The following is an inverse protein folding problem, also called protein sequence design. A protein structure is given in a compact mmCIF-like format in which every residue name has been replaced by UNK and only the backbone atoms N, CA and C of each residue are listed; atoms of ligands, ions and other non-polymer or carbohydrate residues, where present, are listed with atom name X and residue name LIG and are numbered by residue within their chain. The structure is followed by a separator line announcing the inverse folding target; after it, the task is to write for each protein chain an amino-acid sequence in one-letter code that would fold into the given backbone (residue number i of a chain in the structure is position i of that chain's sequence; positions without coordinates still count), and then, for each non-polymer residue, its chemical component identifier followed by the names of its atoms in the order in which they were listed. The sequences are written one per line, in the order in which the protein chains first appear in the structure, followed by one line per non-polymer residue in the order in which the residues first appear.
data_IF_334733890402
#
_entry.id   IF_334733890402
#
_cell.length_a   1.000
_cell.length_b   1.000
_cell.length_c   1.000
_cell.angle_alpha   90.00
_cell.angle_beta   90.00
_cell.angle_gamma   90.00
#
_symmetry.space_group_name_H-M   'P 1'
#
loop_
_entity.id
_entity.type
_entity.pdbx_description
1 polymer ?
#
# COMPACT_ATOMS: atom_id res chain seq x y z
N UNK A 1 8.57 6.73 32.94
CA UNK A 1 9.78 5.94 31.76
C UNK A 1 8.99 4.81 31.40
N UNK A 2 8.68 3.97 32.11
CA UNK A 2 7.89 2.70 31.67
C UNK A 2 6.90 2.19 30.87
N UNK A 3 6.14 3.42 30.76
CA UNK A 3 5.05 3.49 30.04
C UNK A 3 5.30 4.79 28.69
N UNK A 4 6.74 5.29 28.71
CA UNK A 4 6.91 5.55 27.49
C UNK A 4 7.29 4.20 26.96
N UNK A 5 8.37 3.37 27.30
CA UNK A 5 9.08 1.88 26.71
C UNK A 5 7.66 1.54 26.48
N UNK A 6 6.71 1.18 26.40
CA UNK A 6 5.19 0.28 26.18
C UNK A 6 5.13 1.24 25.50
N UNK A 7 4.63 2.49 25.59
CA UNK A 7 4.24 3.53 24.21
C UNK A 7 4.57 3.43 23.22
N UNK A 8 6.10 3.42 23.33
CA UNK A 8 6.72 3.43 22.29
C UNK A 8 7.18 1.71 21.59
N UNK A 9 6.56 0.85 22.38
CA UNK A 9 6.72 -0.65 21.49
C UNK A 9 5.12 -0.49 21.19
N UNK A 10 4.23 -0.19 21.70
CA UNK A 10 2.96 -0.39 20.95
C UNK A 10 2.89 0.63 19.59
N UNK A 11 3.43 1.59 19.65
CA UNK A 11 4.04 2.38 17.54
C UNK A 11 4.86 1.61 17.40
N UNK A 12 5.74 1.11 17.89
CA UNK A 12 6.71 0.06 16.75
C UNK A 12 5.69 -1.10 15.88
N UNK A 13 5.15 -1.81 16.71
CA UNK A 13 4.43 -2.54 16.41
C UNK A 13 3.29 -2.05 15.94
N UNK A 14 2.38 -1.39 15.90
CA UNK A 14 1.61 -0.06 14.67
C UNK A 14 1.93 -0.11 13.31
N UNK A 15 3.19 0.67 13.63
CA UNK A 15 4.21 1.32 12.53
C UNK A 15 4.57 -0.07 11.48
N UNK A 16 4.65 -1.21 12.24
CA UNK A 16 5.47 -2.98 11.54
C UNK A 16 3.72 -3.04 10.87
N UNK A 17 2.81 -3.29 11.75
CA UNK A 17 1.57 -3.69 11.21
C UNK A 17 1.03 -2.65 9.72
N UNK A 18 0.78 -1.54 9.77
CA UNK A 18 0.45 -0.25 9.06
C UNK A 18 1.71 -0.55 8.11
N UNK A 19 2.53 -1.10 8.00
CA UNK A 19 3.50 -0.53 7.28
C UNK A 19 3.91 -1.68 6.35
N UNK A 20 3.13 -2.95 6.07
CA UNK A 20 3.07 -3.49 5.20
C UNK A 20 2.46 -3.45 4.23
N UNK A 21 1.95 -2.77 3.66
CA UNK A 21 0.49 -2.45 2.25
C UNK A 21 1.93 -1.12 1.74
N UNK A 22 2.50 0.05 2.59
CA UNK A 22 3.72 0.24 1.97
C UNK A 22 4.79 -0.54 1.38
N UNK A 23 4.99 -1.59 2.38
CA UNK A 23 6.16 -2.61 1.58
C UNK A 23 5.91 -3.18 0.82
N UNK A 24 4.74 -3.77 0.16
CA UNK A 24 4.29 -4.73 -0.79
C UNK A 24 4.26 -3.66 -2.17
N UNK A 25 4.11 -2.31 -1.83
CA UNK A 25 4.18 -1.28 -2.93
C UNK A 25 5.03 -1.08 -3.42
N UNK A 26 6.24 -0.62 -2.20
CA UNK A 26 7.21 -0.43 -2.71
C UNK A 26 7.81 -1.56 -3.59
N UNK A 27 8.16 -2.55 -2.88
CA UNK A 27 8.36 -3.94 -3.80
C UNK A 27 7.81 -3.76 -4.90
N UNK A 28 7.01 -3.77 -5.01
CA UNK A 28 6.01 -4.22 -6.66
C UNK A 28 6.65 -2.67 -7.38
N UNK A 29 6.44 -1.46 -7.25
CA UNK A 29 6.65 -0.47 -7.35
C UNK A 29 8.65 -0.37 -7.69
N UNK A 30 9.31 -0.39 -7.37
CA UNK A 30 10.75 -0.72 -7.36
C UNK A 30 11.30 -1.62 -8.31
N UNK A 31 10.36 -2.60 -8.90
CA UNK A 31 10.35 -3.16 -10.41
C UNK A 31 10.36 -3.14 -11.46
N UNK A 32 9.98 -1.43 -11.35
CA UNK A 32 9.98 -0.59 -12.83
C UNK A 32 11.36 -0.58 -12.88
N UNK A 33 12.06 -0.59 -12.07
CA UNK A 33 13.35 0.40 -11.98
C UNK A 33 14.18 -0.43 -12.59
N UNK A 34 15.50 -0.16 -13.21
CA UNK A 34 16.60 -1.31 -13.68
C UNK A 34 17.14 -2.09 -12.30
N UNK A 35 16.91 -3.33 -13.01
CA UNK A 35 17.63 -4.90 -11.91
C UNK A 35 18.53 -4.29 -10.89
N UNK A 36 19.51 -3.67 -11.42
CA UNK A 36 20.66 -3.23 -11.00
C UNK A 36 20.52 -2.36 -9.99
N UNK A 37 19.50 -1.21 -9.94
CA UNK A 37 18.99 -0.11 -9.09
C UNK A 37 18.08 -0.18 -8.15
N UNK A 38 17.06 -1.85 -8.60
CA UNK A 38 16.15 -1.98 -7.63
C UNK A 38 16.11 -1.85 -6.35
N UNK A 39 17.42 -2.44 -5.40
CA UNK A 39 17.66 -2.33 -4.20
C UNK A 39 18.26 -0.62 -3.99
N UNK A 40 18.64 -0.24 -4.43
CA UNK A 40 19.09 1.12 -4.25
C UNK A 40 17.65 2.26 -4.12
N UNK A 41 16.85 2.01 -5.08
CA UNK A 41 15.51 2.28 -5.39
C UNK A 41 14.67 2.21 -4.06
N UNK A 42 14.63 1.17 -3.58
CA UNK A 42 13.87 0.58 -2.46
C UNK A 42 14.28 1.22 -1.08
N UNK A 43 15.59 1.21 -0.57
CA UNK A 43 16.23 1.88 0.14
C UNK A 43 16.23 3.71 0.24
N UNK A 44 16.47 4.34 -0.82
CA UNK A 44 16.19 5.55 -1.17
C UNK A 44 14.85 5.80 -1.18
N UNK A 45 14.13 5.73 -1.45
CA UNK A 45 12.26 5.45 -1.58
C UNK A 45 12.34 5.79 -0.24
N UNK A 46 11.98 4.36 0.79
CA UNK A 46 12.29 4.86 2.24
C UNK A 46 12.72 5.54 3.21
N UNK A 47 14.21 5.78 2.68
CA UNK A 47 14.92 6.46 3.74
C UNK A 47 13.76 8.17 3.28
N UNK A 48 14.45 8.41 2.13
CA UNK A 48 13.02 9.80 1.42
C UNK A 48 12.13 10.03 2.13
N UNK A 49 11.15 9.05 2.56
CA UNK A 49 9.83 9.04 2.91
C UNK A 49 9.49 8.93 4.37
N UNK A 50 10.51 7.96 5.03
CA UNK A 50 10.84 8.53 6.54
C UNK A 50 11.12 9.72 6.81
N UNK A 51 11.88 10.68 6.08
CA UNK A 51 12.10 11.77 5.78
C UNK A 51 11.28 13.30 5.96
N UNK A 52 10.17 12.28 4.63
CA UNK A 52 9.16 13.17 4.45
C UNK A 52 8.18 12.64 6.17
N UNK A 53 7.59 11.71 5.98
CA UNK A 53 6.84 11.17 7.69
C UNK A 53 7.30 12.34 8.75
N UNK A 54 8.74 12.36 8.82
CA UNK A 54 9.04 12.97 9.80
C UNK A 54 8.60 14.75 10.20
N UNK A 55 8.77 15.36 8.75
CA UNK A 55 8.28 16.69 8.65
C UNK A 55 7.25 16.33 8.18
N UNK A 56 5.72 15.41 7.96
CA UNK A 56 4.69 15.39 8.24
C UNK A 56 4.15 15.23 10.03
N UNK A 57 5.11 14.77 10.25
CA UNK A 57 4.33 14.71 11.79
C UNK A 57 4.58 15.64 12.54
N UNK A 58 4.98 16.61 12.25
CA UNK A 58 5.42 17.74 12.98
C UNK A 58 4.19 18.87 12.30
N UNK A 59 4.44 19.08 11.03
CA UNK A 59 2.43 19.74 10.18
C UNK A 59 1.86 19.01 10.56
N UNK A 60 1.26 18.14 11.25
CA UNK A 60 0.57 17.57 11.28
C UNK A 60 0.26 18.42 12.87
N UNK A 61 1.63 17.66 13.89
CA UNK A 61 0.99 17.93 15.21
C UNK A 61 0.56 19.05 15.66
N UNK A 62 1.28 19.89 14.85
CA UNK A 62 1.00 21.83 14.40
C UNK A 62 0.06 22.14 13.78
N UNK A 63 -0.57 21.75 12.92
CA UNK A 63 -1.81 22.17 12.24
C UNK A 63 -2.87 21.24 12.08
N UNK A 64 -3.10 19.94 13.09
CA UNK A 64 -4.34 19.32 12.73
C UNK A 64 -5.46 19.70 12.76
N UNK A 65 -6.03 20.88 13.11
CA UNK A 65 -7.65 21.61 13.07
C UNK A 65 -7.59 22.01 11.60
N UNK A 66 -6.44 22.59 10.92
CA UNK A 66 -6.49 22.72 9.16
C UNK A 66 -7.12 21.89 8.81
N UNK A 67 -6.21 20.40 8.85
CA UNK A 67 -6.63 19.39 7.92
C UNK A 67 -7.92 18.30 8.00
N UNK A 68 -8.58 18.91 9.36
CA UNK A 68 -9.33 18.40 9.40
C UNK A 68 -10.95 19.01 9.35
N UNK A 69 -10.35 20.32 9.31
CA UNK A 69 -11.59 21.38 8.92
C UNK A 69 -12.19 21.13 7.23
N UNK A 70 -13.66 20.85 6.85
CA UNK A 70 -13.93 20.73 5.82
C UNK A 70 -13.61 22.09 4.85
N UNK A 71 -13.03 21.79 3.95
CA UNK A 71 -12.90 22.61 2.74
C UNK A 71 -14.06 22.73 1.44
N UNK A 72 -14.62 21.46 1.38
CA UNK A 72 -15.47 21.67 0.21
C UNK A 72 -16.57 20.83 0.68
N UNK A 73 -18.05 21.54 0.66
CA UNK A 73 -19.50 20.54 0.88
C UNK A 73 -20.32 20.47 -0.44
N UNK A 74 -20.40 19.38 -0.84
CA UNK A 74 -20.96 19.29 -1.93
C UNK A 74 -22.38 18.37 -1.88
N UNK A 75 -23.27 19.69 -1.64
CA UNK A 75 -24.73 19.12 -1.41
C UNK A 75 -25.48 18.64 -2.36
N UNK A 76 -24.87 17.52 -3.59
CA UNK A 76 -25.82 16.85 -4.23
C UNK A 76 -27.07 16.21 -3.48
N UNK A 77 -28.39 16.72 -3.61
CA UNK A 77 -29.33 16.38 -2.73
C UNK A 77 -29.86 14.54 -3.53
N UNK A 78 -30.12 13.49 -2.80
CA UNK A 78 -30.19 12.03 -3.03
C UNK A 78 -29.48 11.26 -3.58
N UNK A 79 -28.22 11.91 -4.05
CA UNK A 79 -27.80 10.87 -4.65
C UNK A 79 -26.04 11.08 -4.13
N UNK A 80 -25.41 11.81 -3.90
CA UNK A 80 -24.23 12.03 -3.33
C UNK A 80 -24.14 13.21 -2.08
N UNK A 81 -23.70 12.98 -0.99
CA UNK A 81 -23.59 13.48 -0.29
C UNK A 81 -22.04 13.87 0.66
N UNK A 82 -21.28 14.83 0.87
CA UNK A 82 -19.67 14.99 1.35
C UNK A 82 -19.25 16.04 1.66
N UNK A 83 -18.64 16.23 2.92
CA UNK A 83 -17.96 16.88 3.72
C UNK A 83 -16.06 16.85 3.06
N UNK A 84 -15.81 17.28 2.19
CA UNK A 84 -14.40 17.29 2.13
C UNK A 84 -13.35 17.85 3.27
N UNK A 85 -12.38 18.00 3.57
CA UNK A 85 -11.53 17.95 4.56
C UNK A 85 -10.13 17.43 3.54
N UNK A 86 -8.84 18.02 3.88
CA UNK A 86 -7.79 17.93 3.42
C UNK A 86 -7.19 16.30 3.59
N UNK A 87 -7.23 16.15 4.38
CA UNK A 87 -6.97 14.61 4.54
C UNK A 87 -7.70 13.72 3.82
N UNK A 88 -9.19 13.55 3.36
CA UNK A 88 -9.73 12.64 2.85
C UNK A 88 -9.72 13.32 1.33
N UNK A 89 -9.26 14.10 0.91
CA UNK A 89 -8.99 14.72 -0.45
C UNK A 89 -7.57 13.91 -0.74
N UNK A 90 -6.48 13.74 -0.46
CA UNK A 90 -5.42 13.35 -0.30
C UNK A 90 -5.29 11.66 -0.26
N UNK A 91 -6.42 11.29 1.00
CA UNK A 91 -6.79 9.56 1.25
C UNK A 91 -7.37 9.08 -0.39
N UNK A 92 -8.36 9.66 -0.72
CA UNK A 92 -9.29 9.19 -1.68
C UNK A 92 -8.35 9.35 -3.08
N UNK A 93 -7.91 10.12 -3.71
CA UNK A 93 -6.84 10.13 -4.44
C UNK A 93 -5.86 9.15 -4.61
N UNK A 94 -4.89 8.89 -3.27
CA UNK A 94 -4.33 7.94 -2.96
C UNK A 94 -5.18 6.60 -3.00
N UNK A 95 -6.12 6.51 -2.85
CA UNK A 95 -7.11 5.50 -2.90
C UNK A 95 -7.01 4.72 -4.71
N UNK A 96 -7.61 6.01 -5.15
CA UNK A 96 -7.84 5.79 -6.88
C UNK A 96 -6.77 5.58 -7.56
N UNK A 97 -5.46 6.14 -6.91
CA UNK A 97 -4.11 6.12 -7.79
C UNK A 97 -3.74 4.45 -7.74
N UNK A 98 -4.08 4.08 -6.73
CA UNK A 98 -3.42 2.78 -5.91
C UNK A 98 -4.16 1.89 -6.92
N UNK A 99 -5.64 1.83 -6.65
CA UNK A 99 -6.44 0.81 -7.68
C UNK A 99 -5.96 0.81 -9.38
N UNK A 100 -6.03 2.10 -9.75
CA UNK A 100 -5.60 2.40 -11.22
C UNK A 100 -4.45 1.78 -11.54
N UNK A 101 -3.38 1.71 -10.69
CA UNK A 101 -1.80 1.28 -10.90
C UNK A 101 -1.86 -0.30 -10.33
N UNK A 102 -2.71 -0.60 -9.66
CA UNK A 102 -2.80 -2.28 -9.31
C UNK A 102 -3.71 -2.81 -10.99
N UNK A 103 -4.61 -2.06 -10.89
CA UNK A 103 -5.79 -2.84 -12.37
C UNK A 103 -4.67 -2.73 -13.67
N UNK A 104 -3.98 -1.54 -13.93
CA UNK A 104 -3.28 -1.73 -15.09
C UNK A 104 -2.48 -2.89 -15.59
N UNK A 105 -1.43 -3.22 -14.13
CA UNK A 105 -0.36 -4.28 -13.73
C UNK A 105 -1.20 -5.23 -13.90
N UNK A 106 -1.96 -5.82 -13.51
CA UNK A 106 -3.32 -7.32 -13.66
C UNK A 106 -3.33 -6.96 -15.07
N UNK A 107 -4.00 -6.19 -15.76
CA UNK A 107 -4.60 -6.33 -17.07
C UNK A 107 -3.56 -6.71 -17.77
N UNK A 108 -1.88 -5.78 -17.70
CA UNK A 108 -0.78 -6.21 -18.50
C UNK A 108 -0.26 -7.33 -18.50
N UNK A 109 -0.42 -8.42 -16.86
CA UNK A 109 -0.10 -9.81 -16.92
C UNK A 109 -1.29 -10.54 -17.81
N UNK A 110 -2.68 -10.66 -17.54
CA UNK A 110 -3.51 -11.17 -17.90
C UNK A 110 -3.76 -10.70 -19.60
N UNK A 111 -3.85 -9.67 -20.11
CA UNK A 111 -3.47 -9.51 -21.84
C UNK A 111 -2.06 -10.23 -22.26
N UNK A 112 -2.64 -11.26 -22.81
CA UNK A 112 -1.49 -12.08 -23.86
C UNK A 112 -1.51 -11.28 -24.87
N UNK A 113 -0.61 -10.24 -24.84
CA UNK A 113 0.16 -9.40 -26.18
C UNK A 113 1.25 -10.32 -26.26
N UNK A 114 1.42 -11.22 -27.63
CA UNK A 114 2.83 -12.03 -27.79
C UNK A 114 3.92 -11.85 -27.04
N UNK A 115 4.02 -13.47 -26.57
CA UNK A 115 5.71 -13.79 -26.40
C UNK A 115 6.55 -13.61 -27.77
N UNK A 116 7.07 -12.15 -27.64
CA UNK A 116 8.05 -11.72 -28.78
C UNK A 116 8.53 -11.66 -27.25
N UNK A 117 9.94 -12.11 -27.28
CA UNK A 117 10.74 -12.24 -26.69
C UNK A 117 11.95 -10.45 -26.97
N UNK A 118 10.89 -10.14 -27.37
CA UNK A 118 11.50 -8.16 -27.27
C UNK A 118 10.49 -6.99 -26.93
N UNK A 119 10.42 -7.44 -24.95
CA UNK A 119 10.25 -5.76 -25.17
C UNK A 119 11.13 -5.64 -24.30
N UNK A 120 11.78 -4.49 -23.88
CA UNK A 120 12.30 -4.21 -22.94
C UNK A 120 11.45 -3.18 -22.44
N UNK A 121 10.82 -3.36 -21.65
CA UNK A 121 9.21 -2.88 -21.26
C UNK A 121 9.80 -1.60 -20.37
N UNK A 122 9.97 -0.42 -21.18
CA UNK A 122 10.47 0.70 -20.82
C UNK A 122 10.82 1.29 -19.49
N UNK A 123 11.77 0.70 -19.11
CA UNK A 123 12.34 0.86 -17.57
C UNK A 123 12.17 2.47 -17.39
N UNK A 124 11.20 2.22 -16.33
CA UNK A 124 10.96 3.49 -15.70
C UNK A 124 12.26 4.17 -15.23
N UNK A 125 12.38 5.41 -15.35
CA UNK A 125 13.50 6.40 -14.94
C UNK A 125 13.47 6.28 -13.29
N UNK A 126 14.92 5.98 -12.80
CA UNK A 126 14.84 5.87 -11.18
C UNK A 126 14.29 6.98 -10.60
N UNK A 127 14.30 7.98 -10.90
CA UNK A 127 14.11 9.18 -10.29
C UNK A 127 12.43 9.28 -10.32
N UNK A 128 11.91 8.94 -10.96
CA UNK A 128 10.46 8.44 -11.27
C UNK A 128 10.01 7.81 -10.14
N UNK A 129 10.09 6.06 -10.46
CA UNK A 129 10.46 5.51 -9.70
C UNK A 129 10.33 5.46 -7.73
N UNK A 130 11.37 6.34 -7.52
CA UNK A 130 11.53 6.75 -6.26
C UNK A 130 10.84 8.30 -5.73
N UNK A 131 10.11 8.70 -6.52
CA UNK A 131 9.25 10.13 -6.60
C UNK A 131 8.01 9.00 -6.16
N UNK A 132 7.51 8.04 -6.72
CA UNK A 132 5.96 7.43 -6.66
C UNK A 132 6.25 6.85 -5.48
N UNK A 133 7.27 6.26 -5.32
CA UNK A 133 7.58 5.48 -3.57
C UNK A 133 7.21 6.50 -2.54
N UNK A 134 7.86 7.62 -2.51
CA UNK A 134 7.91 8.98 -2.07
C UNK A 134 6.47 9.39 -1.13
N UNK A 135 5.71 9.69 -2.71
CA UNK A 135 4.47 10.28 -2.69
C UNK A 135 3.39 9.35 -1.93
N UNK A 136 3.62 8.18 -2.39
CA UNK A 136 2.68 6.94 -2.21
C UNK A 136 2.59 6.60 -0.67
N UNK A 137 4.38 6.91 0.13
CA UNK A 137 4.25 6.30 1.60
C UNK A 137 3.75 7.85 2.47
N UNK A 138 3.90 8.80 1.86
CA UNK A 138 3.05 9.81 1.91
C UNK A 138 1.91 10.05 2.60
N UNK A 139 1.02 9.30 1.68
CA UNK A 139 -0.74 9.08 1.60
C UNK A 139 -0.63 7.89 2.51
N UNK A 140 -0.05 7.36 2.46
CA UNK A 140 -0.01 5.81 3.32
C UNK A 140 0.14 6.31 4.98
N UNK A 141 1.07 7.51 4.96
CA UNK A 141 1.69 7.90 6.52
C UNK A 141 0.74 9.10 7.27
N UNK A 142 -0.70 9.55 6.37
CA UNK A 142 -1.64 9.83 7.07
C UNK A 142 -2.50 9.42 8.40
N UNK A 143 -2.73 8.04 8.23
CA UNK A 143 -3.60 7.49 9.16
C UNK A 143 -2.89 7.37 10.09
N UNK A 144 -1.32 6.40 9.66
CA UNK A 144 0.00 6.22 10.59
C UNK A 144 -0.19 6.99 11.39
N UNK A 145 0.26 8.10 11.34
CA UNK A 145 0.58 9.38 11.75
C UNK A 145 -0.44 9.79 12.90
N UNK A 146 -1.73 10.05 12.45
CA UNK A 146 -3.24 9.99 13.44
C UNK A 146 -3.32 9.17 14.22
N UNK A 147 -3.21 7.92 13.98
CA UNK A 147 -3.25 7.06 14.93
C UNK A 147 -1.97 6.60 15.98
N UNK A 148 -0.90 7.44 15.42
CA UNK A 148 0.27 7.60 16.57
C UNK A 148 -0.55 8.62 17.23
N UNK A 149 -0.51 10.11 17.11
CA UNK A 149 -1.04 10.85 17.89
C UNK A 149 -2.64 10.32 18.50
N UNK A 150 -3.03 9.42 18.59
CA UNK A 150 -4.19 9.21 19.23
C UNK A 150 -3.83 8.27 20.04
N UNK A 151 -2.20 7.74 20.80
CA UNK A 151 -1.84 7.35 21.43
C UNK A 151 -0.73 7.87 22.47
N UNK A 152 -0.09 9.35 22.13
CA UNK A 152 0.38 9.88 22.39
C UNK A 152 0.76 11.50 21.93
N UNK A 153 1.42 12.08 22.86
CA UNK A 153 0.94 13.71 22.94
C UNK A 153 2.76 13.90 22.57
N UNK A 154 3.80 12.70 23.06
CA UNK A 154 4.86 12.74 23.15
C UNK A 154 5.95 12.61 21.53
N UNK A 155 5.99 13.97 20.86
CA UNK A 155 6.73 13.60 19.52
C UNK A 155 8.46 12.95 19.29
N UNK A 156 8.66 12.87 21.06
CA UNK A 156 10.12 12.02 20.50
C UNK A 156 9.69 10.23 20.56
N UNK A 157 8.42 10.11 21.22
CA UNK A 157 8.04 8.68 20.80
C UNK A 157 7.80 8.28 19.71
N UNK A 158 6.99 9.28 18.95
CA UNK A 158 6.55 9.13 18.01
C UNK A 158 7.37 9.00 16.40
N UNK A 159 8.39 10.15 16.93
CA UNK A 159 9.70 10.09 15.89
C UNK A 159 10.93 9.14 16.11
N UNK A 160 10.78 8.43 17.14
CA UNK A 160 11.45 7.03 17.38
C UNK A 160 11.12 6.34 16.70
N UNK A 161 9.67 5.75 17.12
CA UNK A 161 8.87 4.51 16.23
C UNK A 161 8.69 4.90 14.90
N UNK A 162 8.66 6.04 14.02
CA UNK A 162 8.93 6.35 13.06
C UNK A 162 10.26 5.58 12.33
N UNK A 163 11.41 6.18 12.52
CA UNK A 163 12.50 5.65 12.48
C UNK A 163 12.31 4.52 12.60
N UNK A 164 12.45 3.71 13.55
CA UNK A 164 12.82 2.43 13.79
C UNK A 164 11.94 1.44 12.94
N UNK A 165 10.94 1.76 12.44
CA UNK A 165 9.46 0.88 11.91
C UNK A 165 10.27 1.03 10.42
N UNK A 166 11.00 2.46 10.00
CA UNK A 166 11.63 2.83 8.56
C UNK A 166 12.53 1.70 8.43
N UNK A 167 13.76 2.02 9.54
CA UNK A 167 14.73 0.72 9.68
C UNK A 167 14.49 -0.26 8.88
N UNK A 168 13.33 -1.11 9.87
CA UNK A 168 12.68 -2.46 9.56
C UNK A 168 12.10 -2.74 8.33
N UNK A 169 11.69 -1.32 7.47
CA UNK A 169 11.00 -1.56 6.54
C UNK A 169 12.17 -1.64 5.24
N UNK A 170 13.30 -1.14 5.39
CA UNK A 170 14.63 -0.81 4.89
C UNK A 170 15.06 -2.81 4.92
N UNK A 171 15.21 -3.13 6.02
CA UNK A 171 15.58 -4.51 6.38
C UNK A 171 14.70 -5.62 5.38
N UNK A 172 13.25 -5.85 5.82
CA UNK A 172 12.57 -6.32 5.14
C UNK A 172 12.44 -6.32 3.58
N UNK A 173 12.44 -4.97 3.27
CA UNK A 173 11.84 -4.25 1.42
C UNK A 173 12.76 -5.51 0.46
N UNK A 174 13.93 -5.77 1.06
CA UNK A 174 14.77 -6.83 -0.18
C UNK A 174 14.45 -8.31 -0.26
N UNK A 175 13.69 -8.64 1.24
CA UNK A 175 13.34 -10.12 1.30
C UNK A 175 11.87 -10.18 0.75
N UNK A 176 10.80 -9.19 1.32
CA UNK A 176 9.75 -8.96 0.32
C UNK A 176 9.66 -8.74 -1.03
N UNK A 177 10.47 -8.31 -1.64
CA UNK A 177 11.01 -8.40 -2.84
C UNK A 177 11.28 -9.77 -3.45
N UNK A 178 12.20 -10.10 -2.80
CA UNK A 178 13.23 -11.49 -3.35
C UNK A 178 11.77 -12.58 -3.00
N UNK A 179 10.93 -12.29 -2.22
CA UNK A 179 9.62 -13.33 -2.23
C UNK A 179 8.31 -13.35 -3.39
N UNK A 180 8.39 -12.26 -3.31
CA UNK A 180 7.36 -11.95 -4.51
C UNK A 180 7.90 -12.27 -6.21
N UNK A 181 9.34 -12.21 -6.40
CA UNK A 181 9.92 -12.46 -7.43
C UNK A 181 10.21 -13.96 -7.64
N UNK A 182 9.94 -14.78 -6.72
CA UNK A 182 10.83 -15.83 -6.65
C UNK A 182 9.41 -16.91 -7.76
N UNK A 183 8.53 -16.10 -7.46
CA UNK A 183 6.80 -16.78 -8.23
C UNK A 183 6.34 -15.98 -9.06
N UNK A 184 5.79 -15.63 -9.99
CA UNK A 184 5.31 -15.12 -10.58
C UNK A 184 3.43 -15.20 -9.72
N UNK A 185 3.27 -15.87 -9.59
CA UNK A 185 2.03 -15.96 -8.80
C UNK A 185 1.74 -15.01 -7.52
N UNK A 186 3.04 -15.19 -7.03
CA UNK A 186 3.21 -14.44 -5.63
C UNK A 186 3.03 -12.69 -6.18
N UNK A 187 3.40 -12.32 -7.43
CA UNK A 187 3.80 -11.34 -7.77
C UNK A 187 2.11 -10.61 -8.21
N UNK A 188 1.25 -11.55 -8.89
CA UNK A 188 0.20 -11.48 -8.77
C UNK A 188 -0.92 -11.59 -8.12
N UNK A 189 -0.26 -12.39 -7.13
CA UNK A 189 -1.46 -12.55 -5.32
C UNK A 189 -0.73 -10.78 -5.11
N UNK A 190 0.28 -10.24 -4.78
CA UNK A 190 0.86 -9.14 -4.35
C UNK A 190 -0.26 -7.52 -5.12
N UNK A 191 -0.25 -7.96 -6.35
CA UNK A 191 -1.20 -6.86 -7.20
C UNK A 191 -2.68 -7.00 -6.56
N UNK A 192 -2.98 -8.21 -6.31
CA UNK A 192 -4.40 -8.62 -6.15
C UNK A 192 -4.47 -7.60 -4.45
N UNK A 193 -3.80 -8.18 -3.30
CA UNK A 193 -3.15 -7.25 -2.26
C UNK A 193 -3.57 -5.74 -2.27
N UNK A 194 -2.41 -4.94 -3.22
CA UNK A 194 -2.45 -4.14 -3.68
C UNK A 194 -3.84 -3.38 -3.81
N UNK A 195 -4.58 -4.10 -4.78
CA UNK A 195 -5.59 -3.44 -5.54
C UNK A 195 -7.09 -3.28 -3.72
N UNK A 196 -6.77 -4.39 -3.19
CA UNK A 196 -7.98 -4.49 -2.21
C UNK A 196 -7.04 -3.51 -0.95
N UNK A 197 -6.34 -3.04 -0.91
CA UNK A 197 -5.60 -1.67 0.16
C UNK A 197 -5.79 -0.84 -0.63
N UNK A 198 -6.37 -0.48 -2.05
CA UNK A 198 -6.61 0.74 -2.73
C UNK A 198 -8.43 1.13 -2.34
N UNK A 199 -9.04 -0.30 -2.13
CA UNK A 199 -10.52 -0.13 -2.08
C UNK A 199 -10.31 0.27 -0.52
N UNK A 200 -9.58 0.28 1.18
CA UNK A 200 -9.70 0.30 2.20
C UNK A 200 -9.28 1.72 2.19
N UNK A 201 -8.44 2.05 1.29
CA UNK A 201 -8.00 3.92 1.55
C UNK A 201 -9.15 4.95 0.80
N UNK A 202 -10.17 3.80 -0.05
CA UNK A 202 -11.38 4.46 -0.81
C UNK A 202 -12.07 4.74 0.21
N UNK A 203 -12.87 3.41 1.09
CA UNK A 203 -13.57 3.15 1.86
C UNK A 203 -12.98 4.32 3.31
N UNK A 204 -11.97 4.53 3.25
CA UNK A 204 -11.54 5.09 4.53
C UNK A 204 -11.48 6.77 4.36
N UNK A 205 -11.18 7.56 3.10
CA UNK A 205 -10.79 8.48 2.62
C UNK A 205 -12.76 9.12 2.48
N UNK A 206 -13.71 8.03 1.74
CA UNK A 206 -15.04 8.43 1.62
C UNK A 206 -15.36 8.46 2.91
N UNK A 207 -15.58 7.58 4.38
CA UNK A 207 -15.47 8.24 5.55
C UNK A 207 -15.25 9.53 6.18
N UNK A 208 -14.12 9.40 5.95
CA UNK A 208 -13.54 11.07 6.36
C UNK A 208 -14.03 12.12 5.73
N UNK A 209 -14.28 11.95 4.21
CA UNK A 209 -15.19 13.15 3.85
C UNK A 209 -17.07 13.27 4.25
N UNK A 210 -17.37 11.88 5.04
CA UNK A 210 -18.71 11.75 5.30
C UNK A 210 -19.34 11.36 4.42
N UNK A 211 -18.58 10.69 3.12
CA UNK A 211 -19.25 10.35 2.25
C UNK A 211 -20.63 9.49 1.59
N UNK A 212 -22.05 10.08 1.54
CA UNK A 212 -22.95 9.42 1.41
C UNK A 212 -23.19 8.95 -0.18
N UNK A 213 -23.47 7.92 -0.08
CA UNK A 213 -23.79 7.25 -2.22
C UNK A 213 -25.64 7.30 -1.73
N UNK A 214 -26.81 7.10 -2.44
CA UNK A 214 -27.79 7.10 -2.55
C UNK A 214 -28.63 7.08 -0.90
N UNK A 215 -28.38 8.11 0.19
CA UNK A 215 -28.57 8.09 1.11
C UNK A 215 -27.86 7.43 2.34
N UNK A 216 -26.89 6.28 1.65
CA UNK A 216 -25.90 5.09 2.52
C UNK A 216 -24.82 5.81 3.08
N UNK A 217 -23.98 5.87 4.56
CA UNK A 217 -23.16 6.68 4.11
C UNK A 217 -22.06 5.35 4.20
N UNK A 218 -20.70 5.58 3.68
CA UNK A 218 -19.39 5.03 3.45
C UNK A 218 -19.18 4.95 4.57
N UNK A 219 -18.34 3.50 4.91
CA UNK A 219 -18.08 3.24 6.14
C UNK A 219 -16.46 2.53 5.66
N UNK A 220 -15.82 2.63 6.72
CA UNK A 220 -14.54 2.42 6.31
C UNK A 220 -14.00 0.47 6.63
N UNK A 221 -13.63 0.01 5.70
CA UNK A 221 -12.89 -1.77 5.87
C UNK A 221 -12.20 -1.38 7.09
N UNK A 222 -12.65 -2.81 7.38
CA UNK A 222 -12.31 -2.81 9.03
C UNK A 222 -10.77 -3.43 8.78
N UNK A 223 -9.26 -3.26 9.37
CA UNK A 223 -8.36 -4.46 9.49
C UNK A 223 -9.00 -5.51 9.42
N UNK A 224 -9.68 -6.25 10.31
CA UNK A 224 -10.20 -7.49 10.69
C UNK A 224 -10.41 -7.79 8.88
N UNK A 225 -11.25 -7.40 8.58
CA UNK A 225 -12.06 -7.56 7.40
C UNK A 225 -10.70 -7.75 6.11
N UNK A 226 -9.57 -6.52 6.28
CA UNK A 226 -9.03 -6.69 5.55
C UNK A 226 -7.62 -8.00 5.77
N UNK A 227 -7.20 -8.20 6.41
CA UNK A 227 -6.37 -9.37 7.05
C UNK A 227 -7.50 -10.42 6.51
N UNK A 228 -8.55 -10.85 6.98
CA UNK A 228 -9.60 -11.88 6.14
C UNK A 228 -9.26 -11.95 5.44
N UNK A 229 -9.98 -11.82 4.03
CA UNK A 229 -9.41 -11.62 2.87
C UNK A 229 -8.35 -11.64 1.98
N UNK A 230 -7.18 -10.90 2.89
CA UNK A 230 -5.68 -11.46 2.51
C UNK A 230 -5.18 -12.96 2.70
N UNK A 231 -6.14 -13.29 3.90
CA UNK A 231 -5.82 -14.61 3.76
C UNK A 231 -6.68 -15.89 2.75
N UNK A 232 -7.70 -15.11 2.63
CA UNK A 232 -8.56 -16.09 1.53
C UNK A 232 -7.91 -16.11 0.08
N UNK A 233 -7.31 -14.93 -0.36
CA UNK A 233 -6.58 -14.54 -1.19
C UNK A 233 -5.35 -15.94 -1.38
N UNK A 234 -4.61 -15.39 -0.06
CA UNK A 234 -3.43 -16.84 0.03
C UNK A 234 -4.01 -18.27 -0.14
N UNK A 235 -5.50 -18.38 0.62
CA UNK A 235 -5.64 -19.87 0.02
C UNK A 235 -5.90 -20.04 -1.13
N UNK A 236 -6.80 -19.32 -2.02
CA UNK A 236 -7.07 -19.62 -3.42
C UNK A 236 -5.71 -19.91 -4.04
N UNK A 237 -4.88 -18.62 -3.79
CA UNK A 237 -3.39 -18.87 -4.56
C UNK A 237 -2.43 -20.03 -4.70
N UNK A 238 -2.66 -20.51 -3.11
CA UNK A 238 -2.10 -21.73 -2.86
C UNK A 238 -3.18 -23.06 -3.88
N UNK A 239 -4.43 -23.01 -3.71
CA UNK A 239 -5.24 -24.10 -4.27
C UNK A 239 -4.78 -23.95 -6.14
N UNK A 240 -4.92 -23.09 -6.49
CA UNK A 240 -4.45 -22.35 -7.89
C UNK A 240 -3.18 -23.13 -8.12
N UNK A 241 -2.23 -22.51 -8.06
CA UNK A 241 -0.50 -23.26 -7.78
C UNK A 241 -0.58 -24.33 -7.79
N UNK A 242 -1.25 -25.05 -6.77
CA UNK A 242 -1.33 -26.88 -6.93
C UNK A 242 -1.84 -27.74 -7.81
N UNK A 243 -3.21 -26.67 -8.06
CA UNK A 243 -3.75 -27.46 -9.22
C UNK A 243 -3.30 -27.21 -11.00
N UNK A 244 -2.66 -25.89 -11.27
CA UNK A 244 -2.07 -26.01 -12.82
C UNK A 244 -0.50 -26.94 -12.26
N UNK A 245 -0.15 -27.02 -11.09
CA UNK A 245 0.82 -28.10 -11.64
C UNK A 245 0.66 -29.33 -11.81
N UNK A 246 -0.10 -29.83 -11.39
CA UNK A 246 -0.96 -31.06 -11.64
C UNK A 246 -1.46 -31.22 -13.74
N UNK A 247 -1.58 -29.99 -13.79
CA UNK A 247 -2.09 -30.05 -14.85
C UNK A 247 -0.97 -29.82 -15.93
N UNK A 248 -0.24 -29.32 -15.96
CA UNK A 248 1.36 -29.25 -16.54
C UNK A 248 2.03 -30.87 -16.44
N UNK A 249 1.86 -31.25 -15.31
CA UNK A 249 2.40 -32.76 -15.20
C UNK A 249 1.39 -34.08 -16.01
N UNK A 250 -0.23 -33.21 -16.06
CA UNK A 250 -0.69 -34.51 -17.09
C UNK A 250 -0.55 -34.40 -18.39
N UNK A 251 -0.50 -33.11 -18.96
CA UNK A 251 -0.06 -33.17 -20.31
C UNK A 251 1.70 -33.23 -20.37
N UNK A 252 2.40 -33.27 -19.87
CA UNK A 252 3.94 -33.68 -19.95
C UNK A 252 4.04 -35.00 -20.12
N UNK A 253 2.71 -36.05 -19.42
CA UNK A 253 2.80 -37.25 -19.23
C UNK A 253 2.28 -37.42 -20.42
N UNK A 254 1.48 -37.16 -21.29
CA UNK A 254 0.42 -37.26 -22.25
C UNK A 254 1.32 -36.96 -23.84
N UNK A 255 1.96 -35.87 -23.47
CA UNK A 255 2.88 -35.54 -24.70
C UNK A 255 4.21 -36.76 -24.78
N UNK A 256 4.55 -37.52 -23.89
CA UNK A 256 5.85 -38.84 -23.74
C UNK A 256 5.26 -39.82 -24.09
N UNK A 257 4.04 -39.96 -24.27
CA UNK A 257 3.18 -41.68 -24.88
C UNK A 257 3.06 -41.26 -26.36
N UNK A 258 3.40 -40.63 -27.18
CA UNK A 258 3.67 -39.68 -28.77
C UNK A 258 4.99 -39.42 -28.94
#
# INVERSE_FOLDING_TARGET
MLDHIITLLMLVMLQAVLGFDNLLYISLESKKAPLERQSYVRKMGIGLAVVFRIILLFVLFNLISYFQNPILHIPFSDVVEGHFNLHSIIVLIGGVFIIFTAMKEIWHMVSFKNFSINTAASKSSVSKTISMIVVMNVVFSFDSILSAMALTDVLWIMTTAIIIGGVLMIWLSDKVTDFLTKNRMYEVLGLFILFIVGIMLLTEGGHLAHLKLFGEEITPMSKTTFYFVIVILVLIDIVQGRYQKKIIKAQDLENSKD
#
